data_IF_576856729467
#
_entry.id   IF_576856729467
#
_cell.length_a   1.000
_cell.length_b   1.000
_cell.length_c   1.000
_cell.angle_alpha   90.00
_cell.angle_beta   90.00
_cell.angle_gamma   90.00
#
_symmetry.space_group_name_H-M   'P 1'
#
loop_
_entity.id
_entity.type
_entity.pdbx_description
1 polymer ?
#
# COMPACT_ATOMS: atom_id res chain seq x y z
N UNK A 1 12.41 3.75 -25.56
CA UNK A 1 11.65 3.57 -25.38
C UNK A 1 10.94 4.76 -24.55
N UNK A 2 9.55 4.60 -24.33
CA UNK A 2 8.32 5.39 -23.44
C UNK A 2 9.22 4.81 -21.71
N UNK A 3 9.16 6.31 -21.62
CA UNK A 3 9.31 5.91 -19.79
C UNK A 3 8.34 5.60 -19.44
N UNK A 4 9.46 4.21 -18.44
CA UNK A 4 8.01 3.05 -17.93
C UNK A 4 7.81 3.65 -16.66
N UNK A 5 8.02 4.42 -15.63
CA UNK A 5 7.86 5.10 -14.47
C UNK A 5 6.34 6.14 -14.89
N UNK A 6 6.71 6.91 -16.03
CA UNK A 6 5.32 7.30 -16.56
C UNK A 6 4.30 6.71 -16.83
N UNK A 7 4.67 5.20 -17.62
CA UNK A 7 3.29 4.64 -17.84
C UNK A 7 3.02 3.49 -16.90
N UNK A 8 3.75 3.16 -15.82
CA UNK A 8 3.41 2.32 -14.61
C UNK A 8 3.19 3.39 -13.46
N UNK A 9 3.94 3.87 -12.95
CA UNK A 9 4.11 4.80 -11.81
C UNK A 9 3.17 6.11 -11.88
N UNK A 10 3.44 6.73 -12.53
CA UNK A 10 2.66 8.00 -12.72
C UNK A 10 1.31 7.76 -13.32
N UNK A 11 1.05 6.28 -13.63
CA UNK A 11 -0.38 6.29 -14.49
C UNK A 11 -0.74 4.75 -13.69
N UNK A 12 -2.31 4.60 -13.58
CA UNK A 12 -3.04 3.32 -13.00
C UNK A 12 -3.18 2.21 -14.12
N UNK A 13 -1.87 1.59 -14.02
CA UNK A 13 -1.28 0.46 -14.99
C UNK A 13 -2.10 -1.05 -14.83
N UNK A 14 -2.63 -1.54 -15.36
CA UNK A 14 -2.81 -2.45 -15.14
C UNK A 14 -2.89 -3.62 -16.02
N UNK A 15 -1.76 -3.69 -16.96
CA UNK A 15 -0.71 -4.78 -17.86
C UNK A 15 0.15 -5.42 -16.69
N UNK A 16 -0.15 -6.27 -17.06
CA UNK A 16 1.01 -7.08 -16.01
C UNK A 16 2.10 -7.75 -16.53
N UNK A 17 2.43 -6.95 -18.04
CA UNK A 17 3.96 -7.00 -18.23
C UNK A 17 4.71 -5.76 -18.24
N UNK A 18 3.92 -4.69 -18.12
CA UNK A 18 4.48 -3.40 -17.89
C UNK A 18 4.50 -3.03 -16.10
N UNK A 19 4.13 -3.96 -15.37
CA UNK A 19 3.71 -3.80 -14.05
C UNK A 19 5.23 -4.73 -13.12
N UNK A 20 5.34 -6.28 -14.38
CA UNK A 20 6.73 -6.55 -14.06
C UNK A 20 7.85 -6.19 -14.56
N UNK A 21 8.02 -5.44 -15.66
CA UNK A 21 9.35 -4.83 -16.13
C UNK A 21 9.39 -3.55 -15.56
N UNK A 22 8.71 -3.01 -14.79
CA UNK A 22 9.15 -1.76 -14.06
C UNK A 22 9.61 -1.95 -12.63
N UNK A 23 8.50 -3.57 -12.30
CA UNK A 23 9.27 -4.04 -10.98
C UNK A 23 10.36 -4.72 -10.98
N UNK A 24 10.87 -4.98 -11.84
CA UNK A 24 12.42 -5.97 -12.18
C UNK A 24 13.43 -4.20 -11.95
N UNK A 25 12.71 -3.36 -12.73
CA UNK A 25 13.45 -2.00 -12.54
C UNK A 25 14.05 -2.00 -10.96
N UNK A 26 12.67 -1.61 -10.39
CA UNK A 26 12.47 -1.35 -8.63
C UNK A 26 13.36 -2.04 -7.74
N UNK A 27 14.16 -3.66 -8.25
CA UNK A 27 14.25 -4.47 -7.89
C UNK A 27 15.62 -4.61 -8.36
N UNK A 28 16.05 -4.21 -8.96
CA UNK A 28 17.68 -4.07 -9.68
C UNK A 28 18.51 -2.79 -9.29
N UNK A 29 18.06 -1.79 -9.00
CA UNK A 29 18.47 -0.52 -8.14
C UNK A 29 17.23 0.02 -7.02
N UNK A 30 16.85 -0.70 -5.66
CA UNK A 30 15.64 -0.23 -4.84
C UNK A 30 16.02 0.99 -4.12
N UNK A 31 17.73 1.51 -3.86
CA UNK A 31 17.81 2.63 -3.32
C UNK A 31 17.50 4.03 -4.78
N UNK A 32 18.31 3.52 -5.78
CA UNK A 32 17.87 4.27 -6.93
C UNK A 32 16.46 4.84 -6.99
N UNK A 33 15.59 3.64 -6.95
CA UNK A 33 14.09 3.50 -7.11
C UNK A 33 13.53 4.16 -6.36
N UNK A 34 13.77 4.21 -5.23
CA UNK A 34 13.03 4.99 -4.15
C UNK A 34 13.43 6.31 -3.80
N UNK A 35 15.01 6.82 -4.25
CA UNK A 35 15.11 8.43 -4.49
C UNK A 35 14.06 9.03 -5.61
N UNK A 36 13.96 8.41 -6.92
CA UNK A 36 13.54 8.90 -8.02
C UNK A 36 11.99 8.53 -7.57
N UNK A 37 11.01 7.90 -6.98
CA UNK A 37 9.89 7.84 -6.59
C UNK A 37 9.87 8.97 -5.57
N UNK A 38 10.51 8.86 -4.56
CA UNK A 38 10.83 10.34 -3.88
C UNK A 38 10.09 11.92 -4.57
N UNK A 39 11.17 12.02 -5.48
CA UNK A 39 10.98 12.78 -6.29
C UNK A 39 9.54 13.00 -7.07
N UNK A 40 9.13 12.27 -7.48
CA UNK A 40 7.82 12.37 -7.98
C UNK A 40 6.25 12.01 -6.74
N UNK A 41 6.56 12.25 -5.79
CA UNK A 41 5.43 11.67 -4.38
C UNK A 41 5.30 13.46 -3.66
N UNK A 42 3.88 13.62 -3.82
CA UNK A 42 3.47 14.81 -2.91
C UNK A 42 2.67 14.57 -1.64
N UNK A 43 3.17 14.39 -0.99
CA UNK A 43 2.29 14.17 0.64
C UNK A 43 1.87 15.08 1.25
N UNK A 44 0.75 15.20 1.31
CA UNK A 44 -0.25 16.28 2.30
C UNK A 44 0.45 15.62 3.69
N UNK A 45 0.35 14.26 4.05
CA UNK A 45 0.59 13.80 5.28
C UNK A 45 1.40 12.67 4.92
N UNK A 46 2.28 11.93 5.92
CA UNK A 46 3.01 10.90 5.67
C UNK A 46 2.59 9.95 6.32
N UNK A 47 2.18 8.10 5.65
CA UNK A 47 0.99 7.74 6.11
C UNK A 47 2.38 6.88 7.27
N UNK A 48 1.93 6.22 8.47
CA UNK A 48 2.92 5.39 9.30
C UNK A 48 2.69 3.50 8.78
N UNK A 49 1.68 3.45 8.03
CA UNK A 49 0.97 1.98 8.02
C UNK A 49 0.08 2.33 6.60
N UNK A 50 0.32 1.10 5.76
CA UNK A 50 -0.61 1.26 4.68
C UNK A 50 -1.41 -0.24 4.22
N UNK A 51 -2.17 0.13 3.90
CA UNK A 51 -2.79 -1.65 3.33
C UNK A 51 -2.48 -1.79 1.47
N UNK A 52 -1.83 -3.31 1.18
CA UNK A 52 -1.37 -3.57 -0.02
C UNK A 52 -1.90 -4.26 -0.39
N UNK A 53 -2.78 -4.21 -1.63
CA UNK A 53 -3.32 -5.13 -2.15
C UNK A 53 -2.73 -5.79 -3.63
N UNK A 54 -3.04 -5.74 -5.04
CA UNK A 54 -2.11 -6.51 -6.35
C UNK A 54 -1.34 -5.13 -6.88
N UNK A 55 -1.64 -4.26 -6.58
CA UNK A 55 -0.79 -2.71 -7.32
C UNK A 55 0.43 -2.26 -6.61
N UNK A 56 2.04 -2.78 -6.73
CA UNK A 56 2.91 -2.62 -6.13
C UNK A 56 3.37 -0.99 -5.72
N UNK A 57 2.66 -0.16 -6.98
CA UNK A 57 3.34 1.21 -6.98
C UNK A 57 2.94 2.08 -5.77
N UNK A 58 1.95 1.91 -4.95
CA UNK A 58 1.59 2.66 -3.91
C UNK A 58 2.58 2.09 -2.65
N UNK A 59 3.12 0.87 -2.76
CA UNK A 59 3.88 0.60 -1.78
C UNK A 59 5.52 1.06 -2.18
N UNK A 60 5.53 1.27 -3.33
CA UNK A 60 6.71 2.19 -3.57
C UNK A 60 6.73 3.41 -3.50
N UNK A 61 5.36 4.13 -3.51
CA UNK A 61 5.45 5.49 -3.31
C UNK A 61 5.47 5.71 -1.93
N UNK A 62 5.00 4.72 -1.53
CA UNK A 62 4.82 5.05 0.37
C UNK A 62 5.98 4.92 1.00
N UNK A 63 6.71 3.75 0.51
CA UNK A 63 7.59 3.23 1.46
C UNK A 63 9.27 4.76 1.15
N UNK A 64 8.82 5.27 -0.34
CA UNK A 64 10.29 6.42 -0.81
C UNK A 64 9.63 7.98 0.08
N UNK A 65 8.75 8.18 0.70
CA UNK A 65 8.60 8.79 1.51
C UNK A 65 8.76 8.80 3.09
N UNK A 66 8.99 7.63 3.65
CA UNK A 66 8.99 6.84 4.63
C UNK A 66 10.13 7.53 5.77
N UNK A 67 10.01 7.80 6.95
CA UNK A 67 11.11 8.31 7.69
C UNK A 67 11.48 7.16 8.86
N UNK A 68 10.62 6.24 9.20
CA UNK A 68 11.09 5.23 10.31
C UNK A 68 10.55 3.64 10.00
N UNK A 69 10.45 3.38 8.56
CA UNK A 69 9.64 2.10 8.16
C UNK A 69 8.35 2.07 7.93
N UNK A 70 7.82 1.47 6.84
CA UNK A 70 6.26 1.29 6.71
C UNK A 70 5.87 0.28 7.03
N UNK A 71 4.93 0.35 8.28
CA UNK A 71 3.93 -0.82 8.36
C UNK A 71 2.85 -1.54 7.86
N UNK A 72 2.84 -2.73 6.95
CA UNK A 72 1.94 -2.74 5.38
C UNK A 72 0.86 -3.94 5.89
N UNK A 73 0.13 -3.88 6.23
CA UNK A 73 -1.45 -4.71 6.14
C UNK A 73 -1.64 -5.14 5.28
N UNK A 74 -1.40 -6.90 4.79
CA UNK A 74 -1.53 -7.36 3.26
C UNK A 74 -2.40 -8.59 3.73
N UNK A 75 -3.18 -8.64 2.62
CA UNK A 75 -3.41 -10.47 2.64
C UNK A 75 -3.07 -11.70 2.53
N UNK A 76 -3.52 -12.52 2.91
CA UNK A 76 -2.81 -14.01 2.91
C UNK A 76 -2.16 -13.86 1.19
N UNK A 77 -2.58 -14.01 0.16
CA UNK A 77 -2.60 -14.41 -0.92
C UNK A 77 -1.47 -13.02 -1.53
N UNK A 78 -1.76 -11.99 -1.13
CA UNK A 78 -0.47 -11.33 -1.69
C UNK A 78 1.17 -11.05 -0.43
N UNK A 79 1.04 -11.92 0.67
CA UNK A 79 1.97 -12.20 1.38
C UNK A 79 2.66 -13.56 0.67
N UNK A 80 1.86 -14.37 0.21
CA UNK A 80 2.25 -15.51 -0.52
C UNK A 80 2.77 -15.73 -1.76
N UNK A 81 1.65 -14.44 -2.17
CA UNK A 81 2.04 -14.76 -3.38
C UNK A 81 1.43 -15.60 -4.85
N UNK A 82 0.42 -16.43 -3.55
CA UNK A 82 0.14 -17.62 -4.42
C UNK A 82 -1.66 -17.87 -5.73
N UNK A 83 -1.71 -16.22 -5.72
CA UNK A 83 -2.16 -16.01 -7.40
C UNK A 83 -1.34 -14.86 -8.36
N UNK A 84 -1.53 -15.36 -9.30
CA UNK A 84 -1.11 -14.25 -10.52
C UNK A 84 -0.49 -13.14 -10.31
N UNK A 85 -2.17 -12.31 -10.32
CA UNK A 85 -2.39 -11.14 -9.56
C UNK A 85 -1.21 -10.81 -8.66
N UNK A 86 -0.79 -11.16 -7.81
CA UNK A 86 0.33 -10.92 -6.47
C UNK A 86 1.55 -11.05 -6.56
N UNK A 87 1.84 -11.44 -7.73
CA UNK A 87 3.04 -11.63 -7.80
C UNK A 87 4.30 -10.57 -7.80
N UNK A 88 3.54 -9.30 -8.18
CA UNK A 88 4.42 -8.27 -8.22
C UNK A 88 4.39 -7.42 -7.05
N UNK A 89 3.30 -7.59 -6.25
CA UNK A 89 3.41 -7.24 -5.03
C UNK A 89 4.22 -7.73 -3.87
N UNK A 90 3.82 -9.50 -3.92
CA UNK A 90 4.49 -10.24 -3.25
C UNK A 90 6.29 -9.80 -3.53
N UNK A 91 6.80 -9.83 -4.42
CA UNK A 91 8.25 -9.75 -4.53
C UNK A 91 8.76 -8.58 -4.28
N UNK A 92 8.16 -7.44 -4.46
CA UNK A 92 8.67 -5.76 -3.93
C UNK A 92 8.30 -5.90 -2.40
N UNK A 93 7.24 -6.58 -1.79
CA UNK A 93 6.72 -6.48 -0.08
C UNK A 93 8.26 -7.09 0.17
N UNK A 94 8.38 -8.62 0.03
CA UNK A 94 9.61 -9.37 0.09
C UNK A 94 10.76 -8.69 0.50
N UNK A 95 11.53 -8.23 -0.87
CA UNK A 95 12.41 -7.09 -1.04
C UNK A 95 12.76 -6.19 -0.14
N UNK A 96 11.51 -5.21 0.22
CA UNK A 96 12.02 -4.57 0.89
C UNK A 96 11.36 -4.37 2.54
N UNK A 97 10.84 -5.70 2.98
CA UNK A 97 10.77 -6.60 4.21
C UNK A 97 12.58 -7.13 4.80
N UNK A 98 13.36 -7.45 3.72
CA UNK A 98 14.33 -8.35 3.60
C UNK A 98 15.35 -6.97 4.13
N UNK A 99 14.97 -5.89 2.76
CA UNK A 99 16.27 -4.66 3.09
C UNK A 99 15.53 -3.71 4.85
N UNK A 100 14.61 -3.87 5.23
CA UNK A 100 14.22 -3.14 6.31
C UNK A 100 13.50 -2.16 6.32
N UNK A 101 12.98 -1.88 5.01
CA UNK A 101 12.19 -0.59 5.07
C UNK A 101 10.84 -0.96 5.13
N UNK A 102 10.22 -1.92 5.12
CA UNK A 102 9.30 -2.42 5.71
C UNK A 102 8.97 -3.54 6.19
N UNK A 103 7.54 -3.83 7.34
CA UNK A 103 7.30 -4.85 7.94
C UNK A 103 5.81 -4.98 7.91
N UNK A 104 5.28 -6.36 7.44
CA UNK A 104 4.24 -6.88 7.28
C UNK A 104 3.78 -7.06 8.00
N UNK A 105 2.21 -7.10 8.04
CA UNK A 105 0.88 -7.95 8.73
C UNK A 105 0.30 -8.59 7.87
N UNK A 106 -0.11 -9.69 8.51
CA UNK A 106 -1.04 -10.68 7.40
C UNK A 106 -2.06 -10.64 8.20
N UNK A 107 -3.57 -10.04 7.20
CA UNK A 107 -4.70 -9.96 7.96
C UNK A 107 -5.75 -10.32 6.69
N UNK A 108 -6.92 -11.23 6.88
CA UNK A 108 -7.83 -10.99 6.07
C UNK A 108 -8.78 -10.06 5.30
N UNK A 109 -8.64 -9.71 4.29
CA UNK A 109 -8.78 -8.43 4.13
C UNK A 109 -10.65 -8.87 3.02
N UNK A 110 -10.86 -10.07 2.41
CA UNK A 110 -11.64 -10.08 1.77
C UNK A 110 -12.86 -11.09 2.32
N UNK A 111 -13.99 -10.61 2.76
CA UNK A 111 -15.07 -11.69 3.24
C UNK A 111 -15.02 -13.03 2.48
N UNK A 112 -15.00 -13.82 3.39
CA UNK A 112 -15.58 -15.57 2.54
C UNK A 112 -16.58 -16.22 2.91
N UNK A 113 -16.94 -17.22 2.13
CA UNK A 113 -18.05 -18.36 2.81
C UNK A 113 -18.22 -18.54 4.76
N UNK A 114 -17.05 -18.27 4.95
CA UNK A 114 -17.18 -18.76 6.16
C UNK A 114 -16.90 -17.61 7.53
N UNK A 115 -16.39 -16.29 6.73
CA UNK A 115 -16.09 -15.02 6.87
C UNK A 115 -16.75 -14.24 6.78
N UNK A 116 -17.74 -13.92 7.38
CA UNK A 116 -18.52 -12.91 6.72
C UNK A 116 -17.77 -11.22 6.91
N UNK A 117 -18.72 -10.31 6.67
CA UNK A 117 -17.63 -8.51 6.20
C UNK A 117 -18.14 -8.26 7.89
N UNK A 118 -18.22 -8.62 8.83
CA UNK A 118 -18.34 -7.88 10.08
C UNK A 118 -16.98 -8.74 10.78
N UNK A 119 -16.53 -9.74 11.03
CA UNK A 119 -15.48 -10.67 11.05
C UNK A 119 -14.00 -9.84 10.72
N UNK A 120 -14.32 -9.60 8.90
CA UNK A 120 -13.09 -9.05 8.36
C UNK A 120 -12.95 -7.64 9.34
N UNK A 121 -13.81 -7.02 9.15
CA UNK A 121 -13.66 -5.93 10.22
C UNK A 121 -12.95 -5.80 11.57
N UNK A 122 -13.43 -6.74 12.07
CA UNK A 122 -13.06 -6.83 13.48
C UNK A 122 -11.49 -7.49 13.37
N UNK A 123 -10.93 -8.24 12.75
CA UNK A 123 -9.87 -8.91 12.38
C UNK A 123 -9.04 -7.72 12.00
N UNK A 124 -9.27 -6.89 11.13
CA UNK A 124 -8.38 -5.29 10.26
C UNK A 124 -8.16 -4.66 11.56
N UNK A 125 -9.26 -4.47 12.31
CA UNK A 125 -9.55 -3.79 13.24
C UNK A 125 -8.31 -3.79 14.18
N UNK A 126 -8.40 -5.26 15.02
CA UNK A 126 -7.38 -5.90 16.17
C UNK A 126 -5.84 -5.57 15.71
N UNK A 127 -5.74 -5.74 14.14
CA UNK A 127 -4.54 -5.96 13.77
C UNK A 127 -3.87 -3.84 13.66
N UNK A 128 -4.48 -3.44 13.04
CA UNK A 128 -4.49 -1.75 13.18
C UNK A 128 -4.19 -1.47 14.28
N UNK A 129 -5.12 -2.10 15.74
CA UNK A 129 -4.59 -1.06 17.04
C UNK A 129 -3.50 -2.15 17.58
N UNK A 130 -2.93 -3.14 17.22
CA UNK A 130 -1.62 -4.18 17.20
C UNK A 130 -0.45 -3.25 16.86
N UNK A 131 -0.66 -2.64 15.56
CA UNK A 131 0.44 -2.06 14.72
C UNK A 131 0.34 -0.61 15.70
N UNK A 132 -0.29 -0.07 16.04
CA UNK A 132 -0.20 1.35 16.29
C UNK A 132 -0.59 2.15 15.44
N UNK A 133 -1.43 2.52 14.66
CA UNK A 133 -1.42 2.90 13.24
C UNK A 133 -1.84 4.10 13.21
N UNK A 134 -1.45 5.43 12.98
CA UNK A 134 -1.41 6.73 13.78
C UNK A 134 -2.59 7.19 12.17
N UNK A 135 -1.97 7.11 10.98
CA UNK A 135 -1.68 8.03 9.31
C UNK A 135 -1.69 6.72 8.57
N UNK A 136 -3.05 5.87 8.35
CA UNK A 136 -3.03 4.71 7.43
C UNK A 136 -3.72 5.23 5.97
N UNK A 137 -2.41 4.95 5.13
CA UNK A 137 -2.99 4.52 3.66
C UNK A 137 -3.76 3.52 3.50
N UNK A 138 -5.33 3.82 2.69
CA UNK A 138 -5.98 2.81 2.37
C UNK A 138 -5.93 2.34 0.65
N UNK A 139 -5.25 3.08 0.10
CA UNK A 139 -5.36 2.91 -1.25
C UNK A 139 -5.46 1.28 -2.06
N UNK A 140 -4.38 0.25 -1.26
CA UNK A 140 -4.48 -1.19 -1.97
C UNK A 140 -5.39 -1.92 -0.89
N UNK A 141 -6.23 -1.34 0.05
CA UNK A 141 -7.52 -1.82 0.83
C UNK A 141 -8.32 -2.15 0.02
N UNK A 142 -9.15 -3.06 0.76
CA UNK A 142 -10.55 -3.33 0.29
C UNK A 142 -11.45 -2.17 0.92
N UNK A 143 -13.05 -2.02 0.36
CA UNK A 143 -13.35 -1.10 1.00
C UNK A 143 -14.16 -1.16 2.32
N UNK A 144 -13.71 -2.58 3.19
CA UNK A 144 -13.98 -2.60 4.58
C UNK A 144 -12.98 -1.86 5.27
N UNK A 145 -11.53 -1.25 4.68
CA UNK A 145 -10.29 -1.42 5.45
C UNK A 145 -10.43 0.18 5.97
N UNK A 146 -11.30 1.09 5.21
CA UNK A 146 -11.43 2.11 6.36
C UNK A 146 -12.56 2.18 7.07
N UNK A 147 -13.39 1.32 6.64
CA UNK A 147 -14.59 0.75 8.56
C UNK A 147 -13.97 0.15 9.43
N UNK A 148 -13.13 -0.15 9.24
CA UNK A 148 -11.86 -0.89 9.98
C UNK A 148 -11.25 0.13 11.25
N UNK A 149 -10.27 1.00 9.93
CA UNK A 149 -9.73 1.86 10.74
C UNK A 149 -10.18 3.12 10.84
N UNK A 150 -11.26 3.06 10.98
CA UNK A 150 -12.42 4.57 12.39
C UNK A 150 -12.71 3.57 13.24
N UNK A 151 -13.29 2.18 13.03
CA UNK A 151 -13.81 1.71 14.48
C UNK A 151 -12.14 1.61 15.00
N UNK A 152 -10.74 1.28 14.82
CA UNK A 152 -9.57 0.99 15.63
C UNK A 152 -9.52 2.60 15.98
N UNK A 153 -10.17 3.74 15.85
CA UNK A 153 -9.65 4.81 15.95
C UNK A 153 -8.69 5.65 15.56
N UNK A 154 -8.15 5.19 14.53
CA UNK A 154 -7.27 6.52 13.56
C UNK A 154 -7.78 7.44 12.78
N UNK A 155 -7.44 8.67 13.59
CA UNK A 155 -7.89 9.87 13.14
C UNK A 155 -6.90 10.46 11.54
N UNK A 156 -6.94 9.76 11.02
CA UNK A 156 -6.08 10.22 9.60
C UNK A 156 -5.69 9.12 8.78
N UNK A 157 -6.97 9.29 7.97
CA UNK A 157 -6.15 8.30 6.01
C UNK A 157 -5.89 9.03 5.04
N UNK A 158 -5.07 8.28 4.15
CA UNK A 158 -4.56 8.92 3.18
C UNK A 158 -5.23 8.28 2.24
N UNK A 159 -5.02 8.85 0.99
CA UNK A 159 -5.39 7.93 -0.39
C UNK A 159 -4.32 8.06 -1.75
N UNK A 160 -3.71 7.34 -1.68
CA UNK A 160 -2.67 7.34 -2.91
C UNK A 160 -2.71 7.17 -4.52
N UNK A 161 -2.88 8.00 -4.95
CA UNK A 161 -3.13 8.00 -6.51
C UNK A 161 -2.05 8.85 -7.68
N UNK A 162 -2.01 8.05 -8.74
CA UNK A 162 -1.35 8.72 -9.89
C UNK A 162 -1.81 10.45 -10.39
N UNK A 163 -1.29 11.01 -10.26
CA UNK A 163 -2.24 12.70 -10.48
C UNK A 163 -1.10 13.16 -11.78
N UNK A 164 -1.08 13.22 -13.04
CA UNK A 164 -0.31 13.59 -13.99
C UNK A 164 0.79 13.63 -13.89
N UNK A 165 1.88 14.71 -14.04
CA UNK A 165 3.71 13.73 -13.53
C UNK A 165 3.91 13.63 -12.13
N UNK A 166 2.92 13.34 -11.27
CA UNK A 166 3.15 13.18 -9.99
C UNK A 166 2.55 12.06 -9.50
N UNK A 167 2.85 11.14 -8.36
CA UNK A 167 1.84 10.60 -7.09
C UNK A 167 1.65 11.62 -6.08
N UNK A 168 0.03 11.47 -5.59
CA UNK A 168 -0.23 12.68 -5.10
C UNK A 168 -1.10 11.18 -3.70
N UNK A 169 -0.08 11.56 -2.12
CA UNK A 169 -0.75 10.92 -1.11
C UNK A 169 -1.82 11.97 -0.43
N UNK A 170 -2.75 12.02 -0.16
CA UNK A 170 -4.11 12.94 -0.09
C UNK A 170 -4.42 12.89 0.76
N UNK A 171 -5.41 13.71 2.36
CA UNK A 171 -5.42 13.25 3.11
C UNK A 171 -6.77 13.15 3.17
N UNK A 172 -7.18 12.40 3.91
CA UNK A 172 -8.59 12.29 3.84
C UNK A 172 -9.67 12.56 5.32
N UNK A 173 -9.98 14.15 5.25
CA UNK A 173 -10.41 14.57 6.63
C UNK A 173 -11.85 13.60 6.81
N UNK A 174 -12.02 12.96 7.96
CA UNK A 174 -12.96 12.35 8.49
C UNK A 174 -13.97 13.32 9.43
N UNK A 175 -14.20 14.50 8.95
CA UNK A 175 -15.22 15.14 9.97
C UNK A 175 -15.67 14.20 10.87
N UNK A 176 -14.84 14.49 12.36
CA UNK A 176 -15.89 13.95 13.44
C UNK A 176 -16.94 14.98 13.84
N UNK A 177 -17.92 14.59 13.48
CA UNK A 177 -19.32 14.72 13.91
C UNK A 177 -19.07 14.92 15.39
N UNK A 178 -18.65 15.13 16.37
CA UNK A 178 -18.90 15.03 17.62
C UNK A 178 -20.63 15.39 18.24
#
# INVERSE_FOLDING_TARGET
MPDLWREVFLSYQRDPRLLREWAEEVAGDLDGALRRASSLVEAEERPDSMTLGFGPQVLVALASISEGGLRVITSPEVYEGTVPPTETSHRLLKLMEREGLVAAEVATMVPGPDLPPADVVLELEEVMSRIGARVLDVSGGTQLVPIAAVRAGIETLTYTYPHGDLVRVHTLRMGVRR
#
